data_IF_036227134502
#
_entry.id   IF_036227134502
#
_cell.length_a   1.000
_cell.length_b   1.000
_cell.length_c   1.000
_cell.angle_alpha   90.00
_cell.angle_beta   90.00
_cell.angle_gamma   90.00
#
_symmetry.space_group_name_H-M   'P 1'
#
loop_
_entity.id
_entity.type
_entity.pdbx_description
1 polymer ?
#
# COMPACT_ATOMS: atom_id res chain seq x y z
N UNK A 1 -1.50 27.07 4.94
CA UNK A 1 -1.83 25.50 4.88
C UNK A 1 -3.82 25.74 5.36
N UNK A 2 -4.44 25.06 4.84
CA UNK A 2 -5.64 24.56 5.18
C UNK A 2 -5.54 23.25 6.76
N UNK A 3 -6.01 24.41 7.94
CA UNK A 3 -6.16 23.27 9.02
C UNK A 3 -7.19 22.07 8.55
N UNK A 4 -7.02 20.86 9.24
CA UNK A 4 -7.49 20.26 8.64
C UNK A 4 -8.72 19.64 9.41
N UNK A 5 -9.59 19.81 9.51
CA UNK A 5 -10.85 19.48 10.40
C UNK A 5 -11.47 17.92 9.90
N UNK A 6 -11.60 16.89 10.68
CA UNK A 6 -12.29 15.48 11.25
C UNK A 6 -14.03 15.84 10.76
N UNK A 7 -14.49 16.73 11.22
CA UNK A 7 -15.94 17.34 10.99
C UNK A 7 -16.26 16.91 9.41
N UNK A 8 -15.61 17.83 8.57
CA UNK A 8 -15.15 18.19 7.29
C UNK A 8 -14.47 17.19 6.41
N UNK A 9 -14.34 16.00 6.58
CA UNK A 9 -13.88 14.63 5.90
C UNK A 9 -14.75 13.69 6.01
N UNK A 10 -15.78 13.83 5.47
CA UNK A 10 -17.11 12.90 5.29
C UNK A 10 -17.72 13.28 3.43
N UNK A 11 -18.65 12.36 3.44
CA UNK A 11 -19.46 12.66 2.44
C UNK A 11 -20.88 13.64 3.04
N UNK A 12 -21.19 14.47 2.02
CA UNK A 12 -22.24 15.36 2.37
C UNK A 12 -23.79 14.83 2.90
N UNK A 13 -24.57 13.87 2.54
CA UNK A 13 -24.80 12.97 3.25
C UNK A 13 -25.35 12.44 4.78
N UNK A 14 -23.86 12.04 4.84
CA UNK A 14 -23.75 11.49 6.12
C UNK A 14 -24.01 12.90 7.20
N UNK A 15 -23.92 13.85 7.11
CA UNK A 15 -24.61 15.18 7.91
C UNK A 15 -26.31 15.10 8.17
N UNK A 16 -27.14 14.37 7.89
CA UNK A 16 -28.49 14.54 7.76
C UNK A 16 -28.30 12.90 8.27
N UNK A 17 -27.80 12.27 8.25
CA UNK A 17 -28.10 10.66 8.57
C UNK A 17 -28.36 10.78 10.31
N UNK A 18 -27.69 11.68 11.06
CA UNK A 18 -28.07 11.23 12.73
C UNK A 18 -29.94 11.41 12.90
N UNK A 19 -30.43 12.02 11.63
CA UNK A 19 -32.33 12.43 11.56
C UNK A 19 -32.82 11.19 10.67
N UNK A 20 -31.67 10.24 10.37
CA UNK A 20 -32.60 8.92 9.54
C UNK A 20 -32.79 7.42 10.52
N UNK A 21 -31.62 7.24 11.46
CA UNK A 21 -31.83 6.20 12.41
C UNK A 21 -33.30 6.08 13.11
N UNK A 22 -33.76 5.01 12.92
CA UNK A 22 -34.41 4.71 14.06
C UNK A 22 -34.88 5.29 15.31
N UNK A 23 -36.25 5.90 15.73
CA UNK A 23 -36.16 6.44 17.18
C UNK A 23 -35.44 5.67 18.27
N UNK A 24 -34.97 6.21 19.46
CA UNK A 24 -33.81 5.06 20.33
C UNK A 24 -32.81 4.41 19.99
N UNK A 25 -32.50 4.49 18.64
CA UNK A 25 -31.22 4.22 18.78
C UNK A 25 -30.08 4.60 19.48
N UNK A 26 -29.47 3.39 19.99
CA UNK A 26 -28.12 4.14 20.88
C UNK A 26 -27.04 3.15 20.53
N UNK A 27 -26.84 2.28 19.64
CA UNK A 27 -25.42 1.82 19.32
C UNK A 27 -25.43 1.41 17.45
N UNK A 28 -24.45 1.55 16.93
CA UNK A 28 -24.65 1.45 15.21
C UNK A 28 -23.27 0.32 15.41
N UNK A 29 -23.10 -1.29 14.89
CA UNK A 29 -22.06 -1.82 14.24
C UNK A 29 -22.05 -1.19 13.43
N UNK A 30 -21.03 -1.61 12.62
CA UNK A 30 -20.19 -1.41 11.26
C UNK A 30 -18.71 -2.35 10.85
N UNK A 31 -18.79 -2.73 9.51
CA UNK A 31 -17.64 -3.32 9.06
C UNK A 31 -16.77 -2.94 7.94
N UNK A 32 -15.33 -3.12 8.04
CA UNK A 32 -14.90 -3.12 6.46
C UNK A 32 -14.48 -4.64 6.12
N UNK A 33 -14.41 -4.81 4.99
CA UNK A 33 -14.23 -6.02 4.17
C UNK A 33 -14.03 -5.73 2.69
N UNK A 34 -13.07 -6.71 2.08
CA UNK A 34 -12.94 -6.86 0.84
C UNK A 34 -14.01 -7.55 0.40
N UNK A 35 -15.11 -7.16 -0.62
CA UNK A 35 -16.24 -8.43 -0.85
C UNK A 35 -15.89 -9.56 -2.50
N UNK A 36 -14.07 -9.37 -2.82
CA UNK A 36 -13.49 -9.79 -3.84
C UNK A 36 -12.84 -9.05 -4.65
N UNK A 37 -12.58 -9.38 -5.77
CA UNK A 37 -11.56 -8.69 -7.10
C UNK A 37 -11.04 -9.38 -8.06
N UNK A 38 -10.04 -8.40 -8.40
CA UNK A 38 -8.97 -8.96 -9.01
C UNK A 38 -8.12 -10.00 -8.37
N UNK A 39 -7.70 -9.57 -6.83
CA UNK A 39 -7.36 -10.56 -6.21
C UNK A 39 -7.96 -11.87 -5.02
N UNK A 40 -8.04 -12.39 -4.86
CA UNK A 40 -9.05 -13.63 -3.72
C UNK A 40 -8.44 -13.47 -2.16
N UNK A 41 -7.41 -12.57 -2.00
CA UNK A 41 -7.02 -12.21 -0.57
C UNK A 41 -6.48 -10.72 -0.64
N UNK A 42 -6.42 -10.03 0.08
CA UNK A 42 -5.63 -8.59 0.36
C UNK A 42 -4.80 -8.52 1.87
N UNK A 43 -3.63 -8.00 1.52
CA UNK A 43 -2.80 -7.84 2.59
C UNK A 43 -2.97 -6.52 3.09
N UNK A 44 -3.50 -6.84 4.24
CA UNK A 44 -4.25 -5.60 5.12
C UNK A 44 -3.19 -4.68 5.67
N UNK A 45 -3.70 -2.83 5.39
CA UNK A 45 -2.54 -2.61 5.80
C UNK A 45 -3.39 -0.64 5.95
N UNK A 46 -3.25 0.16 6.85
CA UNK A 46 -2.93 1.67 6.54
C UNK A 46 -4.09 2.23 7.72
N UNK A 47 -4.57 1.15 8.79
CA UNK A 47 -6.29 1.70 9.39
C UNK A 47 -4.80 2.82 10.52
N UNK A 48 -3.92 2.22 10.72
CA UNK A 48 -3.56 2.94 12.06
C UNK A 48 -2.99 4.39 11.60
N UNK A 49 -2.56 4.62 10.10
CA UNK A 49 -2.26 5.82 9.90
C UNK A 49 -3.89 6.67 10.08
N UNK A 50 -5.05 5.98 9.63
CA UNK A 50 -6.24 6.69 10.06
C UNK A 50 -6.08 6.99 11.58
N UNK A 51 -6.33 6.26 12.79
CA UNK A 51 -5.89 6.37 13.52
C UNK A 51 -5.22 7.47 14.29
N UNK A 52 -3.51 7.45 13.90
CA UNK A 52 -2.90 8.40 14.43
C UNK A 52 -3.43 10.15 13.47
N UNK A 53 -3.62 10.02 12.48
CA UNK A 53 -4.57 11.29 11.94
C UNK A 53 -5.79 11.96 11.88
N UNK A 54 -6.50 10.76 12.02
CA UNK A 54 -7.71 11.52 12.36
C UNK A 54 -8.14 10.85 13.78
N UNK A 55 -8.35 9.87 14.37
CA UNK A 55 -8.96 9.67 15.69
C UNK A 55 -8.22 10.19 16.88
N UNK A 56 -6.93 10.40 16.91
CA UNK A 56 -6.00 11.35 17.97
C UNK A 56 -5.98 12.15 17.23
N UNK A 57 -6.44 13.34 16.43
CA UNK A 57 -6.91 14.53 16.51
C UNK A 57 -8.21 15.22 17.65
N UNK A 58 -7.96 15.95 18.26
CA UNK A 58 -8.79 16.93 19.21
C UNK A 58 -9.72 17.63 18.38
N UNK A 59 -11.32 17.26 18.57
CA UNK A 59 -12.11 17.98 18.02
C UNK A 59 -12.20 19.54 19.02
N UNK A 60 -12.25 20.51 18.74
CA UNK A 60 -12.39 21.98 19.59
C UNK A 60 -13.91 22.44 19.14
N UNK A 61 -14.62 23.56 19.92
CA UNK A 61 -15.77 23.73 19.14
C UNK A 61 -15.20 25.21 18.44
N UNK A 62 -14.40 25.54 17.63
CA UNK A 62 -14.12 26.03 16.61
C UNK A 62 -14.14 25.14 15.34
N UNK A 63 -13.81 23.97 15.29
CA UNK A 63 -14.08 22.86 14.54
C UNK A 63 -15.47 22.85 14.13
N UNK A 64 -16.36 22.48 15.24
CA UNK A 64 -17.53 22.48 15.13
C UNK A 64 -18.04 23.73 14.34
N UNK A 65 -17.77 25.00 14.79
CA UNK A 65 -18.52 26.19 14.29
C UNK A 65 -18.31 26.31 12.86
N UNK A 66 -17.10 26.20 12.55
CA UNK A 66 -16.35 26.02 11.23
C UNK A 66 -17.44 25.33 10.11
N UNK A 67 -17.76 23.70 10.79
CA UNK A 67 -18.82 22.99 10.23
C UNK A 67 -19.63 23.38 9.99
N UNK A 68 -20.56 23.76 11.28
CA UNK A 68 -21.73 23.67 11.07
C UNK A 68 -22.14 25.07 10.17
N UNK A 69 -20.77 26.00 10.04
CA UNK A 69 -21.36 27.92 8.86
C UNK A 69 -21.10 26.76 7.37
N UNK A 70 -20.06 25.92 7.48
CA UNK A 70 -19.70 25.44 6.24
C UNK A 70 -21.13 24.71 5.72
N UNK A 71 -21.14 23.34 6.35
CA UNK A 71 -22.26 22.82 5.76
C UNK A 71 -23.96 23.01 5.87
N UNK A 72 -24.16 24.28 6.51
CA UNK A 72 -25.45 24.79 6.74
C UNK A 72 -25.11 25.35 5.31
N UNK A 73 -23.89 26.03 4.77
CA UNK A 73 -24.15 26.93 3.58
C UNK A 73 -24.01 26.10 2.37
N UNK A 74 -23.86 24.75 2.29
CA UNK A 74 -23.67 23.72 1.73
C UNK A 74 -25.19 23.10 1.14
N UNK A 75 -26.00 23.52 2.18
CA UNK A 75 -27.49 23.20 2.20
C UNK A 75 -27.68 21.35 2.93
N UNK A 76 -27.29 20.73 3.75
CA UNK A 76 -27.50 20.09 4.70
C UNK A 76 -27.69 20.33 5.88
N UNK A 77 -28.16 19.69 6.64
CA UNK A 77 -28.59 20.18 8.35
C UNK A 77 -27.23 19.12 8.76
N UNK A 78 -27.14 19.72 10.08
CA UNK A 78 -25.54 19.77 10.98
C UNK A 78 -26.09 19.77 12.53
N UNK A 79 -25.75 18.73 13.08
CA UNK A 79 -26.11 18.27 14.71
C UNK A 79 -24.68 18.92 15.76
N UNK A 80 -25.06 20.47 15.41
CA UNK A 80 -23.89 20.80 16.41
C UNK A 80 -24.03 20.54 17.62
N UNK A 81 -25.18 20.40 18.36
CA UNK A 81 -25.39 19.50 19.93
C UNK A 81 -24.72 18.31 19.96
N UNK A 82 -24.71 17.67 19.21
CA UNK A 82 -23.91 15.94 19.28
C UNK A 82 -22.19 16.42 18.78
N UNK A 83 -22.00 17.23 17.81
CA UNK A 83 -20.85 17.58 18.16
C UNK A 83 -20.12 18.44 19.40
N UNK A 84 -20.55 19.59 20.04
CA UNK A 84 -20.58 20.02 20.93
C UNK A 84 -20.11 18.86 22.50
N UNK A 85 -21.10 18.15 22.22
CA UNK A 85 -21.39 16.93 23.32
C UNK A 85 -19.64 16.34 23.35
N UNK A 86 -19.18 15.96 22.15
CA UNK A 86 -17.61 15.47 22.12
C UNK A 86 -17.21 15.95 22.74
N UNK A 87 -16.98 17.29 21.89
CA UNK A 87 -16.23 18.36 22.26
C UNK A 87 -16.10 17.78 23.91
N UNK A 88 -17.13 18.69 24.63
CA UNK A 88 -16.86 18.70 26.41
C UNK A 88 -16.92 17.72 27.00
N UNK A 89 -17.65 16.43 26.84
CA UNK A 89 -18.13 14.92 27.50
C UNK A 89 -16.54 13.95 27.00
N UNK A 90 -16.25 14.07 25.89
CA UNK A 90 -15.51 12.95 25.34
C UNK A 90 -13.57 13.86 25.16
N UNK A 91 -13.45 14.90 25.57
CA UNK A 91 -12.50 15.93 25.27
C UNK A 91 -12.20 16.04 23.88
N UNK A 92 -13.02 16.20 23.20
CA UNK A 92 -12.94 16.18 21.47
C UNK A 92 -12.32 14.65 20.51
N UNK A 93 -12.15 13.95 21.47
CA UNK A 93 -12.13 12.50 21.19
C UNK A 93 -13.15 11.88 20.73
N UNK A 94 -13.51 11.13 19.63
CA UNK A 94 -14.55 10.15 19.30
C UNK A 94 -14.61 8.64 20.14
N UNK A 95 -16.09 8.61 20.24
CA UNK A 95 -16.46 7.79 21.49
C UNK A 95 -16.27 6.59 20.47
N UNK A 96 -15.61 5.71 20.28
CA UNK A 96 -15.31 4.64 19.79
C UNK A 96 -14.36 3.46 19.94
N UNK A 97 -14.92 2.08 19.54
CA UNK A 97 -14.11 1.10 19.66
C UNK A 97 -14.00 0.75 18.14
N UNK A 98 -12.96 0.46 17.78
CA UNK A 98 -12.53 -0.26 16.64
C UNK A 98 -11.65 -1.30 16.93
N UNK A 99 -11.87 -2.38 16.04
CA UNK A 99 -10.93 -3.41 16.55
C UNK A 99 -10.83 -4.11 14.95
N UNK A 100 -9.43 -4.65 14.84
CA UNK A 100 -9.30 -4.93 13.59
C UNK A 100 -8.32 -6.28 13.48
N UNK A 101 -8.34 -6.87 12.50
CA UNK A 101 -7.04 -7.72 12.14
C UNK A 101 -5.88 -7.08 12.14
N UNK A 102 -4.43 -7.83 13.05
CA UNK A 102 -3.56 -7.17 12.71
C UNK A 102 -2.91 -6.76 11.34
N UNK A 103 -2.23 -5.41 10.83
CA UNK A 103 -2.07 -4.99 9.91
C UNK A 103 -1.02 -5.81 9.84
N UNK A 104 -0.59 -5.83 8.00
CA UNK A 104 0.67 -7.02 7.03
C UNK A 104 0.13 -8.52 7.27
N UNK A 105 -1.11 -8.86 7.32
CA UNK A 105 -1.79 -10.28 7.22
C UNK A 105 -2.42 -10.17 6.10
N UNK A 106 -2.29 -11.06 5.59
CA UNK A 106 -3.26 -11.30 4.19
C UNK A 106 -4.25 -11.95 4.62
N UNK A 107 -5.39 -11.93 3.92
CA UNK A 107 -6.39 -12.29 4.46
C UNK A 107 -7.47 -12.48 3.34
N UNK A 108 -8.28 -13.68 3.24
CA UNK A 108 -8.97 -14.18 1.87
C UNK A 108 -10.36 -13.03 1.80
N UNK A 109 -10.44 -12.58 0.78
CA UNK A 109 -11.73 -11.99 0.62
C UNK A 109 -12.48 -12.25 1.20
N UNK A 110 -13.93 -10.98 1.19
CA UNK A 110 -15.04 -11.72 2.30
C UNK A 110 -15.09 -12.00 3.41
N UNK A 111 -13.88 -11.41 4.35
CA UNK A 111 -13.87 -11.72 5.72
C UNK A 111 -13.50 -9.92 5.97
N UNK A 112 -13.96 -10.22 7.20
CA UNK A 112 -14.07 -8.64 7.97
C UNK A 112 -11.96 -8.19 8.15
N UNK A 113 -12.20 -7.17 8.11
CA UNK A 113 -10.86 -6.53 8.57
C UNK A 113 -11.08 -5.37 9.63
N UNK A 114 -11.89 -4.64 9.67
CA UNK A 114 -12.29 -3.89 10.66
C UNK A 114 -14.15 -3.89 11.25
N UNK A 115 -13.99 -3.68 12.64
CA UNK A 115 -15.28 -3.24 12.82
C UNK A 115 -15.50 -1.94 13.87
N UNK A 116 -16.08 -1.39 13.77
CA UNK A 116 -16.36 -0.01 14.65
C UNK A 116 -17.86 0.11 15.29
N UNK A 117 -17.47 0.57 16.68
CA UNK A 117 -19.29 0.76 17.47
C UNK A 117 -18.78 1.71 18.22
N UNK A 118 -19.71 2.58 18.80
CA UNK A 118 -19.98 3.57 19.74
C UNK A 118 -20.18 3.10 21.23
N UNK A 119 -19.12 4.22 21.99
CA UNK A 119 -18.84 3.62 23.27
C UNK A 119 -20.09 4.26 24.18
N UNK A 120 -20.60 5.36 23.53
CA UNK A 120 -21.42 6.17 24.20
C UNK A 120 -22.80 6.27 23.38
N UNK A 121 -23.63 6.16 24.27
CA UNK A 121 -25.22 6.15 23.12
C UNK A 121 -25.53 7.26 22.77
N UNK A 122 -25.35 8.47 22.99
CA UNK A 122 -25.48 9.28 22.63
C UNK A 122 -24.29 10.08 21.11
N UNK A 123 -23.63 9.23 20.92
CA UNK A 123 -23.15 9.31 19.85
C UNK A 123 -22.89 8.16 18.49
N UNK A 124 -24.33 7.70 18.85
CA UNK A 124 -24.26 6.41 17.77
C UNK A 124 -23.93 6.91 15.92
N UNK A 125 -24.84 7.92 15.71
CA UNK A 125 -24.34 8.28 14.94
C UNK A 125 -22.51 8.34 13.64
N UNK A 126 -21.73 8.69 14.46
CA UNK A 126 -20.45 8.43 14.50
C UNK A 126 -20.14 7.39 13.89
N UNK A 127 -20.16 6.27 14.45
CA UNK A 127 -20.51 4.92 13.87
C UNK A 127 -19.94 5.00 12.05
N UNK A 128 -21.06 5.55 11.18
CA UNK A 128 -20.69 5.59 9.94
C UNK A 128 -20.57 6.75 9.29
N UNK A 129 -20.79 7.64 9.84
CA UNK A 129 -20.09 8.95 9.79
C UNK A 129 -18.84 9.08 9.69
N UNK A 130 -17.64 8.39 10.19
CA UNK A 130 -16.38 7.83 9.76
C UNK A 130 -16.18 7.57 8.67
N UNK A 131 -16.96 6.76 8.16
CA UNK A 131 -16.95 6.06 6.74
C UNK A 131 -16.18 6.29 5.75
N UNK A 132 -16.36 7.76 5.24
CA UNK A 132 -15.38 7.94 3.82
C UNK A 132 -14.39 7.93 4.48
N UNK A 133 -13.76 8.66 5.59
CA UNK A 133 -12.21 8.72 6.01
C UNK A 133 -11.57 7.47 6.35
N UNK A 134 -12.25 6.32 6.73
CA UNK A 134 -11.99 4.99 7.27
C UNK A 134 -11.62 4.07 5.82
N UNK A 135 -12.63 4.14 5.57
CA UNK A 135 -12.63 3.48 4.10
C UNK A 135 -11.33 3.62 2.91
N UNK A 136 -11.59 5.59 2.90
CA UNK A 136 -10.26 5.90 1.77
C UNK A 136 -8.86 5.39 2.51
N UNK A 137 -9.01 5.17 4.03
CA UNK A 137 -7.14 5.01 4.73
C UNK A 137 -6.90 3.71 4.64
N UNK A 138 -8.16 2.36 4.70
CA UNK A 138 -8.20 1.16 4.22
C UNK A 138 -7.68 0.73 2.82
N UNK A 139 -8.57 1.13 2.22
CA UNK A 139 -8.64 0.39 1.14
C UNK A 139 -7.09 0.90 0.33
N UNK A 140 -6.98 2.09 -0.04
CA UNK A 140 -6.16 2.57 -0.99
C UNK A 140 -4.49 1.81 -0.39
N UNK A 141 -4.15 1.81 0.44
CA UNK A 141 -2.80 0.98 0.99
C UNK A 141 -3.02 -0.36 0.98
N UNK A 142 -4.51 -0.77 1.12
CA UNK A 142 -4.71 -2.44 1.41
C UNK A 142 -4.32 -2.70 -0.27
N UNK A 143 -4.88 -2.17 -1.00
CA UNK A 143 -4.73 -2.42 -2.44
C UNK A 143 -3.32 -2.50 -3.09
N UNK A 144 -2.69 -1.32 -2.89
CA UNK A 144 -1.14 -0.94 -3.03
C UNK A 144 -0.67 -1.95 -2.88
N UNK A 145 -0.27 -2.32 -1.37
CA UNK A 145 0.20 -3.84 -0.74
C UNK A 145 -0.25 -4.82 -1.02
N UNK A 146 -1.00 -5.27 -1.80
CA UNK A 146 -1.97 -6.30 -2.39
C UNK A 146 -1.36 -6.57 -3.85
N UNK A 147 -1.00 -5.79 -4.34
CA UNK A 147 -0.74 -5.79 -6.10
C UNK A 147 0.87 -5.88 -5.72
N UNK A 148 1.64 -5.18 -5.00
CA UNK A 148 2.92 -5.04 -4.69
C UNK A 148 3.27 -6.75 -3.99
N UNK A 149 2.07 -7.87 -3.21
CA UNK A 149 2.56 -8.73 -3.18
C UNK A 149 1.98 -9.19 -4.16
N UNK A 150 1.29 -9.76 -4.81
CA UNK A 150 1.51 -10.62 -6.22
C UNK A 150 2.19 -10.24 -6.98
N UNK A 151 2.89 -8.99 -7.53
CA UNK A 151 4.25 -8.83 -8.01
C UNK A 151 5.37 -9.52 -7.58
N UNK A 152 5.54 -9.62 -6.15
CA UNK A 152 6.39 -10.49 -5.38
C UNK A 152 5.89 -11.75 -5.62
N UNK A 153 5.13 -12.13 -5.58
CA UNK A 153 4.88 -13.63 -5.86
C UNK A 153 5.43 -13.77 -7.65
N UNK A 154 4.82 -13.35 -8.70
CA UNK A 154 5.21 -13.11 -9.60
C UNK A 154 7.17 -13.48 -9.96
N UNK A 155 7.55 -12.33 -9.80
CA UNK A 155 9.12 -12.26 -9.55
C UNK A 155 10.01 -13.58 -8.72
N UNK A 156 9.27 -13.83 -7.34
CA UNK A 156 10.26 -14.73 -6.55
C UNK A 156 10.22 -16.44 -7.48
N UNK A 157 8.97 -16.52 -8.20
CA UNK A 157 8.81 -17.71 -8.66
C UNK A 157 9.83 -17.89 -10.11
N UNK A 158 10.18 -16.90 -10.89
CA UNK A 158 10.93 -16.52 -11.66
C UNK A 158 12.49 -16.37 -11.10
N UNK A 159 12.34 -16.43 -9.84
CA UNK A 159 14.30 -16.47 -9.36
C UNK A 159 14.19 -17.72 -8.97
N UNK A 160 13.27 -18.26 -8.25
CA UNK A 160 13.05 -19.90 -7.99
C UNK A 160 13.30 -20.63 -9.11
N UNK A 161 13.00 -20.38 -10.71
CA UNK A 161 13.01 -21.17 -11.60
C UNK A 161 14.30 -20.15 -12.12
N UNK A 162 14.96 -19.46 -12.07
CA UNK A 162 16.55 -18.82 -13.28
C UNK A 162 17.43 -18.53 -12.16
N UNK A 163 17.27 -18.17 -11.17
CA UNK A 163 17.67 -16.80 -10.66
C UNK A 163 18.14 -17.12 -9.01
N UNK A 164 18.64 -16.47 -7.98
CA UNK A 164 18.40 -16.09 -6.65
C UNK A 164 17.52 -15.80 -6.04
N UNK A 165 16.40 -16.30 -5.07
CA UNK A 165 15.01 -15.41 -4.78
C UNK A 165 15.70 -15.04 -3.67
N UNK A 166 17.60 -14.55 -2.89
CA UNK A 166 17.31 -14.05 -2.10
C UNK A 166 17.75 -12.91 -2.39
N UNK A 167 17.32 -12.43 -3.73
CA UNK A 167 17.16 -11.01 -4.02
C UNK A 167 16.13 -10.14 -4.28
N UNK A 168 15.27 -10.92 -3.83
CA UNK A 168 13.68 -10.55 -4.31
C UNK A 168 13.14 -9.30 -3.42
N UNK A 169 14.15 -8.81 -2.10
CA UNK A 169 13.98 -7.52 -1.79
C UNK A 169 13.36 -6.44 -2.83
N UNK A 170 15.18 -6.35 -3.66
CA UNK A 170 15.08 -5.18 -4.67
C UNK A 170 14.84 -5.31 -6.00
N UNK A 171 14.04 -6.21 -5.87
CA UNK A 171 13.08 -6.86 -7.99
C UNK A 171 12.19 -6.02 -7.82
N UNK A 172 11.48 -5.31 -7.65
CA UNK A 172 10.67 -4.20 -7.75
C UNK A 172 10.88 -2.58 -7.10
N UNK A 173 11.10 -2.12 -7.79
CA UNK A 173 11.31 -0.95 -6.96
C UNK A 173 10.42 0.32 -7.18
N UNK A 174 9.77 1.09 -6.25
CA UNK A 174 9.08 2.05 -6.18
C UNK A 174 9.46 3.10 -7.09
N UNK A 175 8.72 3.72 -8.33
CA UNK A 175 8.82 5.16 -9.27
C UNK A 175 7.40 6.00 -8.95
N UNK A 176 6.91 5.56 -7.88
CA UNK A 176 6.03 6.36 -8.32
C UNK A 176 5.30 7.32 -7.99
N UNK A 177 6.20 8.38 -6.82
CA UNK A 177 5.94 9.16 -6.35
C UNK A 177 5.89 10.71 -6.74
N UNK A 178 6.05 10.66 -8.42
CA UNK A 178 5.33 11.99 -9.04
C UNK A 178 3.90 11.16 -10.69
N UNK A 179 3.95 9.85 -10.57
CA UNK A 179 3.07 9.27 -10.85
C UNK A 179 1.48 9.45 -10.23
N UNK A 180 1.33 9.64 -9.01
CA UNK A 180 0.44 9.55 -7.75
C UNK A 180 -0.59 10.94 -8.11
N UNK A 181 -1.61 11.12 -7.12
CA UNK A 181 -2.32 12.67 -7.26
C UNK A 181 -1.91 13.06 -6.24
N UNK A 182 -1.11 12.99 -4.80
CA UNK A 182 -0.50 13.48 -4.33
C UNK A 182 0.51 13.67 -3.46
N UNK A 183 0.93 14.15 -2.42
CA UNK A 183 1.83 13.68 -1.51
C UNK A 183 1.65 12.81 -0.32
N UNK A 184 0.35 12.91 0.11
CA UNK A 184 0.04 11.93 0.82
C UNK A 184 -0.26 10.65 0.27
N UNK A 185 -0.80 10.84 -1.18
CA UNK A 185 -1.13 9.14 -1.54
C UNK A 185 0.66 8.79 -1.64
N UNK A 186 1.52 9.58 -1.94
CA UNK A 186 2.85 9.14 -2.73
C UNK A 186 3.66 8.60 -1.12
N UNK A 187 3.14 9.27 -0.25
CA UNK A 187 3.71 8.96 1.41
C UNK A 187 3.19 7.33 1.46
N UNK A 188 1.61 7.90 1.84
CA UNK A 188 1.24 6.04 2.10
C UNK A 188 0.98 5.28 1.20
N UNK A 189 1.04 5.30 -0.29
CA UNK A 189 1.21 4.01 -1.32
C UNK A 189 2.50 3.33 -0.92
N UNK A 190 3.60 4.33 -1.33
CA UNK A 190 5.14 3.90 -1.39
C UNK A 190 5.19 3.20 0.09
N UNK A 191 4.88 3.26 1.37
CA UNK A 191 5.50 2.68 2.40
C UNK A 191 4.12 1.10 2.32
N UNK A 192 2.78 1.00 1.59
CA UNK A 192 2.89 0.27 1.73
C UNK A 192 2.95 -1.11 0.57
N UNK A 193 3.94 -0.60 -0.64
CA UNK A 193 4.99 -1.50 -1.48
C UNK A 193 6.12 -1.76 -0.43
N UNK A 194 6.28 -0.79 0.20
CA UNK A 194 8.04 -1.29 1.60
C UNK A 194 7.67 -2.21 2.33
N UNK A 195 5.78 -2.74 2.37
CA UNK A 195 5.88 -4.36 3.20
C UNK A 195 6.40 -5.43 2.42
N UNK A 196 6.85 -5.51 1.20
CA UNK A 196 6.48 -6.38 0.29
C UNK A 196 8.26 -6.60 -0.41
N UNK A 197 9.25 -5.22 -0.69
CA UNK A 197 10.35 -4.90 -1.06
C UNK A 197 10.56 -3.94 -0.20
N UNK A 198 12.38 -3.90 -0.23
CA UNK A 198 12.79 -2.87 0.02
C UNK A 198 13.50 -1.41 -0.71
N UNK A 199 13.65 -1.58 -2.45
CA UNK A 199 13.43 -0.61 -3.40
C UNK A 199 12.45 0.39 -3.45
N UNK A 200 12.75 1.76 -3.18
CA UNK A 200 11.94 2.90 -3.41
C UNK A 200 12.42 4.28 -3.59
N UNK A 201 12.11 5.09 -4.70
CA UNK A 201 12.51 6.67 -4.72
C UNK A 201 11.59 7.50 -4.44
N UNK A 202 10.68 6.74 -3.91
CA UNK A 202 9.60 7.32 -3.32
C UNK A 202 9.70 8.10 -1.96
N UNK A 203 10.48 9.01 -1.87
CA UNK A 203 11.13 9.59 -0.36
C UNK A 203 10.04 9.70 0.44
N UNK A 204 8.91 10.43 0.26
CA UNK A 204 7.48 10.46 1.38
C UNK A 204 7.47 9.57 2.10
N UNK A 205 7.51 8.09 1.63
CA UNK A 205 7.06 6.82 2.18
C UNK A 205 8.28 6.43 3.38
N UNK A 206 9.23 6.71 3.18
CA UNK A 206 10.24 6.69 4.81
C UNK A 206 9.93 7.71 5.39
N UNK A 207 8.98 8.77 5.61
CA UNK A 207 8.51 9.71 6.67
C UNK A 207 7.36 9.14 7.00
N UNK A 208 6.85 8.12 6.18
CA UNK A 208 5.65 8.22 6.46
C UNK A 208 6.04 6.53 7.67
N UNK A 209 7.02 6.21 7.54
CA UNK A 209 7.26 4.68 8.02
C UNK A 209 7.46 5.24 9.30
N UNK A 210 8.30 6.31 9.67
CA UNK A 210 8.91 7.12 10.97
C UNK A 210 7.68 7.66 11.74
N UNK A 211 6.84 8.46 10.72
CA UNK A 211 5.48 9.49 11.22
C UNK A 211 4.04 8.62 12.09
N UNK A 212 4.14 6.95 10.90
CA UNK A 212 3.21 6.20 11.45
C UNK A 212 3.23 4.83 11.98
N UNK A 213 4.72 4.84 12.05
CA UNK A 213 4.99 3.19 11.95
C UNK A 213 6.05 2.83 13.07
N UNK A 214 6.61 3.89 13.46
CA UNK A 214 7.74 4.44 14.73
C UNK A 214 8.98 3.24 14.04
N UNK A 215 9.15 3.47 12.69
CA UNK A 215 10.46 3.30 12.22
C UNK A 215 11.44 3.67 13.00
N UNK A 216 12.52 2.77 13.62
CA UNK A 216 13.99 3.73 14.08
C UNK A 216 14.50 3.90 12.94
N UNK A 217 14.63 3.17 11.94
CA UNK A 217 15.61 3.20 10.65
C UNK A 217 14.72 3.76 9.54
N UNK A 218 15.45 3.79 8.62
CA UNK A 218 15.00 3.50 7.00
C UNK A 218 14.54 2.46 6.77
N UNK A 219 12.78 2.19 6.19
CA UNK A 219 12.97 0.94 5.65
C UNK A 219 12.76 0.94 4.36
N UNK A 220 13.40 1.69 3.14
CA UNK A 220 13.71 1.57 2.03
C UNK A 220 15.11 2.14 1.48
N UNK A 221 15.32 1.76 0.40
CA UNK A 221 16.73 2.22 -0.66
C UNK A 221 16.53 2.59 -1.33
N UNK A 222 17.45 3.34 -1.78
CA UNK A 222 17.72 3.31 -3.48
C UNK A 222 19.64 3.13 -3.64
N UNK A 223 20.06 3.33 -5.02
CA UNK A 223 21.23 4.08 -5.40
C UNK A 223 20.87 5.29 -6.11
N UNK A 224 22.45 5.82 -6.24
CA UNK A 224 22.13 6.96 -7.53
C UNK A 224 21.91 6.63 -8.79
N UNK A 225 21.33 7.61 -9.65
CA UNK A 225 20.52 6.76 -10.83
C UNK A 225 20.35 7.94 -11.65
N UNK A 226 20.43 8.05 -12.96
CA UNK A 226 20.68 9.08 -14.10
C UNK A 226 19.49 9.06 -14.47
N UNK A 227 18.58 10.20 -14.82
CA UNK A 227 17.11 10.73 -15.81
C UNK A 227 17.72 11.07 -17.18
N UNK A 228 16.79 11.50 -17.95
CA UNK A 228 16.78 11.94 -18.79
C UNK A 228 17.64 13.24 -19.30
N UNK A 229 17.29 14.18 -18.28
CA UNK A 229 18.01 15.72 -18.20
C UNK A 229 19.59 15.79 -17.70
N UNK A 230 20.01 14.49 -17.03
CA UNK A 230 21.24 14.50 -16.46
C UNK A 230 22.15 13.67 -17.95
N UNK A 231 21.84 12.84 -18.62
CA UNK A 231 22.42 12.39 -20.05
C UNK A 231 22.28 13.84 -20.76
N UNK A 232 21.14 14.20 -21.35
CA UNK A 232 20.72 15.32 -22.21
C UNK A 232 21.51 16.28 -22.37
N UNK A 233 21.46 16.95 -21.19
CA UNK A 233 22.07 18.08 -20.54
C UNK A 233 23.81 18.25 -21.33
N UNK A 234 24.31 17.22 -21.59
CA UNK A 234 25.89 17.25 -21.76
C UNK A 234 25.65 17.62 -23.58
N UNK A 235 24.55 17.26 -24.16
CA UNK A 235 23.95 17.16 -25.72
C UNK A 235 24.27 15.80 -26.59
N UNK A 236 23.58 15.56 -27.25
CA UNK A 236 23.79 14.25 -28.32
C UNK A 236 24.98 13.84 -28.64
N UNK A 237 25.92 14.71 -29.15
CA UNK A 237 27.23 14.54 -29.58
C UNK A 237 28.79 13.95 -28.04
N UNK A 238 27.64 14.20 -27.24
CA UNK A 238 28.56 13.78 -25.95
C UNK A 238 27.94 12.94 -25.04
N UNK A 239 27.11 12.34 -25.34
CA UNK A 239 26.63 10.98 -24.47
C UNK A 239 27.53 10.16 -24.03
N UNK A 240 28.39 9.88 -24.77
CA UNK A 240 29.44 8.91 -24.14
C UNK A 240 30.50 9.63 -23.01
N UNK A 241 30.63 11.14 -22.71
CA UNK A 241 30.57 11.44 -22.13
C UNK A 241 30.26 11.58 -20.74
N UNK A 242 28.70 11.82 -20.72
CA UNK A 242 27.38 12.15 -19.66
C UNK A 242 27.69 10.41 -18.85
N UNK A 243 28.10 9.70 -19.83
CA UNK A 243 28.13 8.16 -19.24
C UNK A 243 29.45 7.94 -18.51
N UNK A 244 30.35 8.46 -18.87
CA UNK A 244 31.82 8.70 -18.60
C UNK A 244 31.96 9.05 -17.65
N UNK A 245 30.91 10.49 -17.14
CA UNK A 245 30.63 11.49 -15.90
C UNK A 245 30.55 10.24 -14.57
N UNK A 246 28.98 9.46 -14.89
CA UNK A 246 28.49 8.68 -14.18
C UNK A 246 29.44 7.48 -13.20
N UNK A 247 30.41 6.83 -14.03
CA UNK A 247 31.34 5.82 -13.74
C UNK A 247 32.36 6.51 -12.85
N UNK A 248 32.75 8.19 -12.91
CA UNK A 248 33.68 8.66 -12.68
C UNK A 248 32.98 8.82 -10.96
N UNK A 249 31.48 9.21 -10.85
CA UNK A 249 31.18 9.92 -9.30
C UNK A 249 31.06 8.82 -8.66
N UNK A 250 30.53 7.37 -9.10
CA UNK A 250 30.10 6.19 -8.81
C UNK A 250 30.32 5.37 -8.41
N UNK A 251 31.36 4.90 -9.55
CA UNK A 251 31.95 3.98 -9.60
C UNK A 251 32.96 2.94 -8.80
N UNK A 252 33.41 3.30 -8.21
CA UNK A 252 34.21 3.64 -6.73
C UNK A 252 33.76 3.91 -5.20
N UNK A 253 32.47 4.28 -5.59
CA UNK A 253 31.80 4.93 -4.18
C UNK A 253 31.37 4.18 -3.94
N UNK A 254 30.25 3.60 -4.53
CA UNK A 254 29.00 2.89 -4.88
C UNK A 254 29.13 1.21 -5.31
N UNK A 255 28.11 0.48 -4.68
CA UNK A 255 28.02 -0.82 -5.14
C UNK A 255 27.71 -0.69 -6.48
N UNK A 256 26.66 -0.16 -6.92
CA UNK A 256 25.80 -0.22 -8.16
C UNK A 256 25.35 1.16 -8.12
N UNK A 257 25.27 1.83 -9.37
CA UNK A 257 24.07 2.79 -9.76
C UNK A 257 23.73 2.44 -11.23
N UNK A 258 22.45 3.00 -11.85
CA UNK A 258 21.70 2.89 -12.65
C UNK A 258 22.42 4.16 -13.65
N UNK A 259 21.81 3.74 -15.15
CA UNK A 259 21.86 4.98 -16.01
C UNK A 259 20.55 4.61 -17.30
N UNK A 260 20.13 5.95 -17.47
CA UNK A 260 18.84 4.99 -18.61
C UNK A 260 20.34 5.57 -19.73
N UNK A 261 19.84 4.79 -20.68
CA UNK A 261 20.69 4.52 -21.63
C UNK A 261 19.87 4.49 -23.08
N UNK A 262 18.65 4.86 -23.18
CA UNK A 262 18.08 5.03 -24.37
C UNK A 262 17.45 6.33 -24.41
N UNK A 263 18.20 7.54 -24.47
CA UNK A 263 18.06 8.95 -24.62
C UNK A 263 18.40 9.14 -26.01
N UNK A 264 19.19 8.10 -26.98
CA UNK A 264 18.87 8.67 -28.54
C UNK A 264 18.95 7.15 -28.95
N UNK A 265 19.46 5.73 -28.48
CA UNK A 265 20.28 4.76 -29.39
C UNK A 265 20.70 3.69 -27.98
N UNK A 266 19.75 2.79 -27.84
CA UNK A 266 19.76 1.63 -26.50
C UNK A 266 20.59 0.76 -26.89
N UNK A 267 20.94 0.52 -28.35
CA UNK A 267 21.43 -0.37 -29.11
C UNK A 267 22.95 -0.50 -29.23
N UNK A 268 23.32 1.11 -29.17
CA UNK A 268 24.22 1.83 -29.68
C UNK A 268 24.98 1.98 -28.07
N UNK A 269 24.13 2.45 -27.17
CA UNK A 269 24.62 2.53 -26.30
C UNK A 269 25.05 1.27 -24.77
N UNK A 270 24.69 0.07 -25.35
CA UNK A 270 25.04 -1.12 -24.61
C UNK A 270 26.09 -1.53 -26.13
N UNK A 271 26.13 -1.81 -26.99
CA UNK A 271 26.94 -2.44 -27.56
C UNK A 271 28.26 -1.36 -27.91
N UNK A 272 28.76 -0.08 -28.61
CA UNK A 272 29.77 0.84 -28.57
C UNK A 272 29.59 1.72 -27.74
N UNK A 273 29.37 2.31 -26.75
CA UNK A 273 29.67 3.32 -25.44
C UNK A 273 29.78 2.09 -24.33
N UNK A 274 28.84 1.42 -23.91
CA UNK A 274 29.18 0.63 -22.57
C UNK A 274 29.85 -0.62 -22.76
N UNK A 275 29.52 -1.51 -24.01
CA UNK A 275 30.24 -2.21 -24.05
C UNK A 275 32.20 -2.17 -25.10
N UNK A 276 31.84 -0.81 -25.35
CA UNK A 276 33.08 -0.65 -26.26
C UNK A 276 33.78 0.68 -25.71
N UNK A 277 33.32 1.58 -25.70
CA UNK A 277 34.34 2.79 -25.23
C UNK A 277 34.72 3.01 -24.14
N UNK A 278 34.21 2.94 -23.09
CA UNK A 278 34.01 2.70 -22.19
C UNK A 278 34.14 1.23 -21.05
N UNK A 279 34.32 0.37 -21.96
CA UNK A 279 34.25 -1.01 -21.02
C UNK A 279 35.03 -1.13 -20.43
N UNK A 280 36.45 -0.91 -20.70
CA UNK A 280 37.72 -1.23 -20.03
C UNK A 280 37.32 -0.08 -18.54
N UNK A 281 37.51 1.24 -18.54
CA UNK A 281 37.07 1.99 -17.25
C UNK A 281 35.98 1.24 -16.47
N UNK A 282 34.93 0.41 -16.99
CA UNK A 282 33.66 0.24 -16.42
C UNK A 282 33.90 -1.52 -15.51
N UNK A 283 34.90 -2.12 -16.29
CA UNK A 283 35.57 -3.63 -15.52
C UNK A 283 36.35 -3.12 -14.45
N UNK A 284 37.39 -2.05 -14.88
CA UNK A 284 38.04 -1.92 -14.01
C UNK A 284 37.49 -1.29 -12.55
N UNK A 285 36.09 -0.97 -12.53
CA UNK A 285 35.57 -0.39 -11.65
C UNK A 285 34.85 -1.02 -11.00
N UNK A 286 34.71 -1.00 -9.44
CA UNK A 286 34.38 -2.15 -8.21
C UNK A 286 33.04 -2.06 -8.39
N UNK A 287 31.58 -0.97 -8.40
CA UNK A 287 30.93 -1.36 -8.77
C UNK A 287 30.19 -2.14 -9.88
N UNK A 288 28.78 -2.66 -10.00
CA UNK A 288 28.11 -2.84 -11.22
C UNK A 288 26.99 -1.71 -12.02
N UNK A 289 26.97 -2.15 -12.83
CA UNK A 289 26.48 -0.93 -14.04
C UNK A 289 25.14 -1.30 -13.86
N UNK A 290 23.86 -0.61 -13.73
CA UNK A 290 22.57 -0.91 -14.13
C UNK A 290 22.54 -0.16 -15.06
N UNK A 291 21.76 -0.61 -16.50
CA UNK A 291 21.39 -0.24 -18.06
C UNK A 291 19.88 -0.26 -17.60
N UNK A 292 19.25 1.03 -17.93
CA UNK A 292 18.14 1.04 -17.94
C UNK A 292 17.02 1.65 -19.39
N UNK A 293 17.00 0.63 -20.18
CA UNK A 293 16.12 0.71 -20.87
C UNK A 293 14.46 1.69 -20.69
N UNK A 294 14.20 2.55 -21.34
CA UNK A 294 13.08 3.34 -20.92
C UNK A 294 11.51 3.84 -22.08
N UNK A 295 11.74 3.00 -22.92
CA UNK A 295 11.16 3.13 -24.52
C UNK A 295 11.23 2.02 -25.02
N UNK A 296 10.10 1.34 -25.88
CA UNK A 296 9.40 0.31 -26.81
C UNK A 296 9.42 -0.77 -26.07
N UNK A 297 8.76 -1.57 -26.67
CA UNK A 297 8.62 -2.68 -26.16
C UNK A 297 9.21 -3.68 -25.57
N UNK A 298 9.25 -3.66 -24.14
CA UNK A 298 10.08 -4.39 -23.02
C UNK A 298 10.56 -6.14 -23.72
N UNK A 299 9.56 -7.03 -23.70
CA UNK A 299 9.61 -8.17 -24.50
C UNK A 299 10.63 -8.33 -25.70
N UNK A 300 10.87 -7.20 -26.34
CA UNK A 300 11.55 -7.55 -26.90
C UNK A 300 12.89 -6.58 -27.16
N UNK A 301 13.04 -5.05 -26.64
CA UNK A 301 14.46 -4.47 -26.39
C UNK A 301 14.82 -5.26 -25.67
N UNK A 302 14.58 -6.10 -24.29
CA UNK A 302 15.25 -6.74 -23.17
C UNK A 302 16.10 -7.44 -23.53
N UNK A 303 15.16 -8.50 -24.41
CA UNK A 303 16.13 -10.00 -24.67
C UNK A 303 17.28 -9.53 -25.62
N UNK A 304 17.38 -8.57 -26.88
CA UNK A 304 18.44 -7.98 -27.36
C UNK A 304 19.18 -7.06 -26.95
N UNK A 305 19.28 -6.65 -25.90
CA UNK A 305 20.22 -5.74 -25.40
C UNK A 305 20.90 -6.19 -23.94
N UNK A 306 20.17 -7.64 -23.48
CA UNK A 306 20.69 -8.62 -22.65
C UNK A 306 21.76 -9.73 -23.51
N UNK A 307 21.60 -9.46 -24.56
CA UNK A 307 22.34 -10.18 -25.95
C UNK A 307 23.36 -9.58 -26.35
N UNK A 308 23.20 -8.01 -26.61
CA UNK A 308 24.69 -7.36 -26.82
C UNK A 308 25.42 -7.59 -25.63
N UNK A 309 24.77 -7.26 -24.13
CA UNK A 309 25.78 -6.61 -23.25
C UNK A 309 26.40 -8.20 -22.37
N UNK A 310 25.83 -9.79 -23.20
CA UNK A 310 26.41 -11.07 -22.40
C UNK A 310 28.02 -10.86 -23.73
N UNK A 311 27.28 -10.59 -25.60
CA UNK A 311 28.34 -10.44 -25.97
C UNK A 311 29.50 -9.68 -25.91
N UNK A 312 29.21 -8.38 -24.78
CA UNK A 312 30.33 -7.63 -25.14
C UNK A 312 31.22 -7.80 -23.60
N UNK A 313 30.61 -8.16 -22.57
CA UNK A 313 30.96 -8.40 -21.32
C UNK A 313 31.42 -9.65 -20.73
N UNK A 314 30.74 -10.68 -21.55
CA UNK A 314 30.53 -12.02 -20.88
C UNK A 314 29.90 -12.39 -20.61
N UNK A 315 29.46 -14.15 -20.09
CA UNK A 315 28.40 -14.37 -19.18
C UNK A 315 29.20 -15.51 -18.26
N UNK A 316 28.68 -16.16 -17.13
CA UNK A 316 28.48 -17.17 -16.46
C UNK A 316 27.25 -18.06 -16.76
N UNK A 317 27.45 -19.02 -16.60
CA UNK A 317 26.04 -20.02 -16.76
C UNK A 317 26.13 -20.45 -14.97
N UNK A 318 24.94 -19.82 -14.46
CA UNK A 318 24.42 -20.56 -12.78
C UNK A 318 23.99 -22.39 -13.18
N UNK A 319 23.66 -22.63 -12.13
CA UNK A 319 23.05 -24.15 -11.72
C UNK A 319 21.93 -24.23 -11.92
N UNK A 320 21.22 -23.43 -12.75
CA UNK A 320 19.67 -23.67 -13.18
C UNK A 320 19.79 -23.40 -14.58
N UNK A 321 21.02 -23.55 -15.58
CA UNK A 321 21.10 -23.20 -16.63
C UNK A 321 20.65 -21.66 -17.29
N UNK A 322 20.51 -20.89 -16.79
CA UNK A 322 20.31 -19.50 -17.30
C UNK A 322 21.49 -18.69 -17.20
N UNK A 323 21.76 -17.72 -18.12
CA UNK A 323 22.93 -16.79 -18.53
C UNK A 323 22.79 -15.56 -17.00
N UNK A 324 24.07 -15.50 -16.58
CA UNK A 324 24.36 -14.05 -15.76
C UNK A 324 25.14 -13.44 -16.20
N UNK A 325 25.65 -12.20 -16.63
CA UNK A 325 26.03 -11.18 -17.41
C UNK A 325 26.95 -10.79 -16.48
N UNK A 326 27.93 -10.67 -17.20
CA UNK A 326 28.74 -10.19 -16.02
C UNK A 326 29.12 -8.60 -15.92
N UNK A 327 29.75 -7.69 -15.31
CA UNK A 327 29.43 -6.64 -14.50
C UNK A 327 28.30 -5.13 -14.82
N UNK A 328 27.34 -6.12 -15.70
CA UNK A 328 26.31 -5.33 -16.17
C UNK A 328 25.09 -5.86 -15.32
N UNK A 329 23.93 -5.08 -15.17
CA UNK A 329 22.29 -5.86 -14.75
C UNK A 329 21.63 -4.36 -15.22
N UNK A 330 20.24 -4.68 -15.62
CA UNK A 330 19.33 -4.54 -16.72
C UNK A 330 18.14 -3.92 -15.04
N UNK A 331 17.86 -2.90 -15.04
CA UNK A 331 15.95 -2.37 -14.64
C UNK A 331 15.35 -1.74 -15.90
N UNK A 332 13.51 -2.12 -16.06
CA UNK A 332 13.31 -1.53 -16.78
C UNK A 332 12.12 -1.25 -15.75
N UNK A 333 11.71 0.16 -16.29
CA UNK A 333 10.67 1.28 -15.24
C UNK A 333 9.70 1.53 -16.28
N UNK A 334 9.76 1.33 -17.66
CA UNK A 334 9.15 1.84 -18.51
C UNK A 334 7.82 0.85 -18.57
N UNK A 335 6.56 1.40 -18.47
CA UNK A 335 5.14 0.33 -18.83
C UNK A 335 5.28 -0.55 -17.67
N UNK A 336 5.96 -1.17 -17.05
CA UNK A 336 5.07 -2.17 -15.77
C UNK A 336 4.11 -2.12 -15.09
N UNK A 337 3.23 -2.85 -15.35
CA UNK A 337 2.33 -3.46 -14.47
C UNK A 337 2.20 -5.14 -13.55
N UNK A 338 1.31 -4.93 -13.06
CA UNK A 338 1.06 -6.79 -13.11
C UNK A 338 0.79 -7.42 -13.77
N UNK A 339 0.16 -7.17 -15.03
CA UNK A 339 -0.06 -7.76 -16.18
C UNK A 339 0.77 -7.62 -16.98
N UNK A 340 1.59 -6.83 -17.15
CA UNK A 340 3.14 -6.66 -18.31
C UNK A 340 4.00 -7.49 -17.45
N UNK A 341 4.31 -7.86 -16.07
CA UNK A 341 5.45 -8.25 -15.14
C UNK A 341 5.55 -9.95 -16.18
N UNK A 342 4.64 -10.55 -15.90
CA UNK A 342 4.91 -11.91 -16.19
C UNK A 342 5.28 -12.32 -18.08
N UNK A 343 4.67 -11.44 -18.79
CA UNK A 343 5.32 -11.73 -20.04
C UNK A 343 6.72 -10.93 -20.15
N UNK A 344 7.02 -10.12 -19.45
CA UNK A 344 8.09 -9.33 -19.76
C UNK A 344 9.12 -10.53 -19.24
N UNK A 345 8.81 -11.24 -18.21
CA UNK A 345 9.64 -12.37 -17.29
C UNK A 345 10.26 -13.25 -18.40
N UNK A 346 8.85 -13.57 -18.61
CA UNK A 346 8.88 -14.80 -20.18
C UNK A 346 9.57 -14.99 -21.10
N UNK A 347 10.00 -13.65 -21.98
CA UNK A 347 10.93 -13.27 -22.92
C UNK A 347 12.35 -13.21 -22.18
N UNK A 348 12.59 -12.97 -21.26
CA UNK A 348 13.94 -12.89 -20.72
C UNK A 348 14.33 -14.30 -19.83
N UNK A 349 13.30 -14.96 -19.56
CA UNK A 349 13.79 -16.55 -19.41
C UNK A 349 13.95 -17.41 -20.43
N UNK A 350 12.95 -16.77 -21.82
CA UNK A 350 13.00 -17.78 -23.25
C UNK A 350 13.93 -17.44 -23.96
N UNK A 351 15.01 -15.79 -23.50
CA UNK A 351 16.01 -15.57 -24.18
C UNK A 351 17.41 -16.31 -22.92
N UNK A 352 16.98 -17.43 -22.37
CA UNK A 352 18.35 -18.26 -21.91
C UNK A 352 18.46 -17.00 -20.63
N UNK A 353 18.30 -16.14 -20.26
CA UNK A 353 18.74 -15.29 -18.97
C UNK A 353 18.21 -15.68 -17.76
N UNK A 354 19.10 -15.08 -16.54
CA UNK A 354 18.27 -15.31 -15.36
C UNK A 354 18.09 -14.21 -14.92
N UNK A 355 17.22 -14.34 -14.16
CA UNK A 355 16.49 -12.94 -13.67
C UNK A 355 17.50 -12.32 -12.45
N UNK A 356 18.76 -12.61 -11.95
CA UNK A 356 19.88 -12.36 -11.40
C UNK A 356 19.94 -11.13 -12.55
N UNK A 357 19.74 -10.88 -13.48
CA UNK A 357 19.96 -9.85 -14.49
C UNK A 357 19.61 -8.83 -14.39
N UNK A 358 18.15 -8.18 -13.85
CA UNK A 358 17.39 -7.25 -14.17
C UNK A 358 16.61 -7.21 -12.65
N UNK A 359 16.04 -6.04 -12.47
CA UNK A 359 15.04 -5.73 -11.59
C UNK A 359 13.72 -4.51 -12.61
N UNK A 360 12.53 -4.75 -11.81
CA UNK A 360 12.04 -3.51 -12.14
C UNK A 360 11.42 -2.33 -11.07
N UNK A 361 11.15 -1.44 -12.29
CA UNK A 361 11.01 -0.12 -11.92
C UNK A 361 9.55 -0.26 -12.16
N UNK A 362 8.34 0.38 -11.18
CA UNK A 362 6.84 0.84 -11.09
C UNK A 362 6.39 2.10 -10.55
N UNK A 363 6.06 2.93 -11.42
CA UNK A 363 5.29 3.80 -11.14
C UNK A 363 4.25 4.24 -10.90
N UNK A 364 3.33 4.82 -11.91
CA UNK A 364 1.94 4.89 -11.96
C UNK A 364 1.13 3.00 -11.69
N UNK A 365 1.59 2.51 -12.41
CA UNK A 365 0.80 1.03 -12.39
C UNK A 365 0.78 0.00 -10.90
N UNK A 366 1.71 0.82 -9.98
CA UNK A 366 2.10 0.75 -8.73
C UNK A 366 0.95 1.30 -7.87
N UNK A 367 1.55 2.79 -7.89
CA UNK A 367 0.39 3.45 -6.33
C UNK A 367 -0.82 4.26 -7.26
N UNK A 368 -0.62 4.65 -8.56
CA UNK A 368 -2.16 5.15 -9.36
C UNK A 368 -3.13 4.57 -9.71
N UNK A 369 -2.66 3.73 -10.72
CA UNK A 369 -3.27 3.05 -11.56
C UNK A 369 -4.20 1.50 -10.46
N UNK A 370 -4.65 1.80 -9.72
CA UNK A 370 -5.24 1.14 -8.60
C UNK A 370 -7.01 1.84 -7.84
N UNK A 371 -8.09 0.98 -7.88
CA UNK A 371 -9.09 1.62 -7.05
C UNK A 371 -9.87 0.89 -6.77
N UNK A 372 -10.85 1.50 -5.40
CA UNK A 372 -11.71 1.13 -4.57
C UNK A 372 -12.07 -0.54 -5.15
N UNK A 373 -12.40 -0.35 -6.22
CA UNK A 373 -13.15 -1.58 -6.29
C UNK A 373 -12.56 -2.68 -7.34
N UNK A 374 -11.10 -2.57 -7.55
CA UNK A 374 -10.04 -3.81 -7.63
C UNK A 374 -10.59 -4.94 -6.44
N UNK A 375 -10.82 -4.43 -5.23
CA UNK A 375 -10.74 -5.41 -4.34
C UNK A 375 -12.24 -5.35 -3.64
N UNK A 376 -13.05 -4.60 -4.40
CA UNK A 376 -14.48 -4.17 -3.92
C UNK A 376 -14.50 -3.84 -2.21
N UNK A 377 -14.28 -2.80 -2.20
CA UNK A 377 -13.47 -2.45 -0.44
C UNK A 377 -15.00 -2.28 -0.03
N UNK A 378 -15.36 -2.19 1.21
CA UNK A 378 -16.91 -1.24 1.24
C UNK A 378 -16.85 -1.64 2.95
N UNK A 379 -17.68 -0.52 3.28
CA UNK A 379 -18.25 -0.35 4.60
C UNK A 379 -19.84 -0.53 4.83
N UNK A 380 -20.10 -1.37 5.94
CA UNK A 380 -21.51 -1.73 6.23
C UNK A 380 -22.11 -1.72 7.43
N UNK A 381 -23.13 -1.42 7.92
CA UNK A 381 -23.84 -1.47 9.01
C UNK A 381 -24.41 -2.70 8.74
N UNK A 382 -24.16 -3.81 10.16
CA UNK A 382 -24.53 -5.09 9.79
C UNK A 382 -25.58 -5.02 11.15
N UNK A 383 -25.50 -4.66 12.08
CA UNK A 383 -25.97 -4.46 13.30
C UNK A 383 -26.94 -2.96 13.59
N UNK A 384 -27.80 -2.75 14.33
CA UNK A 384 -28.24 -1.48 15.35
C UNK A 384 -28.99 -2.03 16.58
N UNK A 385 -28.24 -1.22 17.80
CA UNK A 385 -29.41 -1.81 18.67
C UNK A 385 -30.42 -0.54 19.01
N UNK A 386 -31.62 -0.99 19.38
CA UNK A 386 -32.78 0.40 18.96
C UNK A 386 -33.54 -0.38 20.51
N UNK A 387 -33.71 0.82 21.29
CA UNK A 387 -34.57 0.36 22.23
C UNK A 387 -34.10 -0.96 23.70
N UNK A 388 -32.71 -0.75 23.65
CA UNK A 388 -32.10 -1.92 24.04
C UNK A 388 -32.03 -3.50 23.33
N UNK A 389 -32.73 -3.74 22.26
CA UNK A 389 -32.98 -4.71 21.26
C UNK A 389 -32.07 -4.52 20.33
N UNK A 390 -30.57 -5.30 20.07
CA UNK A 390 -30.17 -5.75 18.70
C UNK A 390 -30.92 -5.68 17.60
N UNK A 391 -30.71 -5.28 16.04
CA UNK A 391 -31.23 -5.23 15.09
C UNK A 391 -30.34 -5.97 14.03
N UNK A 392 -30.78 -6.96 13.39
CA UNK A 392 -30.06 -7.00 12.32
C UNK A 392 -30.00 -6.17 10.85
N UNK A 393 -29.29 -5.64 10.56
CA UNK A 393 -29.23 -4.46 9.46
C UNK A 393 -28.06 -5.06 8.24
N UNK A 394 -29.11 -5.10 7.00
CA UNK A 394 -28.30 -5.66 5.54
C UNK A 394 -29.13 -5.54 4.33
N UNK A 395 -28.22 -5.76 3.14
CA UNK A 395 -28.55 -5.53 1.69
C UNK A 395 -28.80 -6.24 1.34
N UNK A 396 -29.81 -7.12 0.31
CA UNK A 396 -30.06 -8.32 -0.38
C UNK A 396 -30.41 -7.67 -1.47
N UNK A 397 -29.61 -6.93 -2.69
CA UNK A 397 -30.56 -6.33 -3.42
C UNK A 397 -30.81 -7.43 -4.51
N UNK A 398 -32.38 -7.86 -4.56
CA UNK A 398 -33.13 -8.74 -6.20
C UNK A 398 -32.27 -8.79 -7.32
N UNK A 399 -31.64 -7.64 -7.45
CA UNK A 399 -31.25 -7.58 -9.47
C UNK A 399 -29.32 -7.79 -8.85
N UNK A 400 -29.08 -8.23 -7.41
CA UNK A 400 -27.45 -8.14 -7.52
C UNK A 400 -27.26 -9.06 -6.16
N UNK A 401 -27.71 -10.25 -6.43
CA UNK A 401 -27.12 -11.23 -5.17
C UNK A 401 -25.86 -10.86 -4.79
N UNK A 402 -25.03 -10.74 -5.30
CA UNK A 402 -24.04 -10.56 -5.35
C UNK A 402 -23.03 -9.52 -3.96
N UNK A 403 -23.83 -8.25 -3.99
CA UNK A 403 -24.07 -7.30 -2.94
C UNK A 403 -24.78 -7.20 -1.87
N UNK A 404 -25.17 -8.55 -1.55
CA UNK A 404 -25.69 -9.19 -0.21
C UNK A 404 -24.08 -8.89 1.05
N UNK A 405 -24.81 -8.26 1.85
CA UNK A 405 -24.24 -7.77 3.42
C UNK A 405 -23.96 -8.80 4.15
N UNK A 406 -23.14 -8.71 5.24
CA UNK A 406 -23.11 -9.74 6.39
C UNK A 406 -24.43 -9.27 7.38
N UNK A 407 -24.81 -9.98 8.24
CA UNK A 407 -25.90 -9.33 9.27
C UNK A 407 -25.06 -9.71 10.98
N UNK A 408 -25.67 -9.00 11.41
CA UNK A 408 -25.54 -9.19 13.16
C UNK A 408 -24.03 -8.30 13.87
N UNK A 409 -23.64 -8.42 14.77
CA UNK A 409 -22.78 -8.27 15.49
C UNK A 409 -21.07 -9.65 15.13
N UNK A 410 -20.29 -8.95 14.67
CA UNK A 410 -19.10 -10.11 13.82
C UNK A 410 -17.74 -10.20 14.29
N UNK A 411 -17.49 -11.18 14.54
CA UNK A 411 -16.00 -11.84 14.91
C UNK A 411 -15.25 -12.19 13.37
N UNK A 412 -13.88 -12.43 13.93
CA UNK A 412 -12.59 -13.32 13.10
C UNK A 412 -11.98 -13.88 13.77
N UNK A 413 -12.26 -15.33 13.17
CA UNK A 413 -11.07 -16.39 13.69
C UNK A 413 -10.10 -17.11 12.89
N UNK A 414 -9.19 -17.15 13.00
CA UNK A 414 -8.19 -18.10 12.52
C UNK A 414 -8.47 -19.99 13.19
N UNK A 415 -8.68 -20.63 12.33
CA UNK A 415 -9.08 -21.98 12.39
C UNK A 415 -7.69 -22.73 13.04
N UNK A 416 -7.53 -23.81 13.60
CA UNK A 416 -6.40 -24.69 13.45
C UNK A 416 -5.64 -24.93 12.23
N UNK A 417 -6.63 -25.38 11.59
CA UNK A 417 -5.95 -25.88 9.50
C UNK A 417 -5.47 -24.01 8.97
N UNK A 418 -5.64 -22.99 9.81
CA UNK A 418 -5.24 -22.01 8.93
C UNK A 418 -5.96 -21.15 8.64
N UNK A 419 -7.38 -21.76 8.37
CA UNK A 419 -8.48 -20.61 7.73
C UNK A 419 -8.87 -19.63 8.47
N UNK A 420 -8.90 -18.65 7.95
CA UNK A 420 -9.81 -16.93 8.41
C UNK A 420 -11.31 -17.27 8.13
N UNK A 421 -12.20 -17.35 8.81
CA UNK A 421 -13.73 -17.06 8.99
C UNK A 421 -14.10 -16.09 9.77
N UNK A 422 -15.15 -15.46 8.86
CA UNK A 422 -15.70 -14.54 9.66
C UNK A 422 -16.85 -14.97 9.75
N UNK A 423 -17.70 -14.55 11.07
CA UNK A 423 -19.21 -15.16 11.94
C UNK A 423 -19.46 -14.12 12.88
N UNK A 424 -20.88 -14.75 13.04
CA UNK A 424 -21.31 -13.77 14.24
C UNK A 424 -21.05 -13.79 15.87
N UNK A 425 -21.12 -12.94 16.92
CA UNK A 425 -20.41 -12.82 17.86
C UNK A 425 -21.90 -14.04 18.54
N UNK A 426 -22.69 -14.22 18.15
CA UNK A 426 -23.71 -14.76 19.25
C UNK A 426 -23.70 -16.75 18.18
N UNK A 427 -23.20 -16.80 17.46
CA UNK A 427 -22.53 -18.27 16.82
C UNK A 427 -21.21 -18.28 17.53
N UNK A 428 -21.99 -20.20 17.70
CA UNK A 428 -20.78 -21.05 18.07
C UNK A 428 -19.99 -21.37 16.98
N UNK A 429 -18.48 -21.10 16.81
CA UNK A 429 -17.43 -21.83 15.92
C UNK A 429 -17.33 -23.05 16.73
N UNK A 430 -17.59 -24.15 16.18
CA UNK A 430 -17.97 -26.00 16.44
C UNK A 430 -16.33 -25.73 16.59
N UNK A 431 -15.23 -25.36 15.71
CA UNK A 431 -13.77 -25.83 15.29
C UNK A 431 -12.84 -24.98 16.47
N UNK A 432 -12.03 -25.44 17.02
CA UNK A 432 -11.16 -24.99 17.98
C UNK A 432 -10.52 -23.68 17.40
N UNK A 433 -10.60 -22.06 17.48
CA UNK A 433 -9.97 -21.48 16.67
C UNK A 433 -9.52 -20.16 17.67
N UNK A 434 -8.56 -18.80 16.98
CA UNK A 434 -7.91 -17.96 17.62
C UNK A 434 -8.84 -17.04 17.15
N UNK A 435 -9.35 -16.17 17.85
CA UNK A 435 -9.85 -14.42 17.26
C UNK A 435 -9.01 -13.56 16.83
N UNK A 436 -9.03 -13.49 15.55
CA UNK A 436 -8.36 -12.11 15.00
C UNK A 436 -8.31 -10.91 15.15
N UNK A 437 -9.55 -10.27 15.77
CA UNK A 437 -10.32 -8.85 15.79
C UNK A 437 -9.47 -8.60 17.10
N UNK A 438 -8.85 -7.50 16.48
CA UNK A 438 -7.71 -7.03 18.35
C UNK A 438 -8.40 -5.40 18.46
N UNK A 439 -8.67 -5.00 19.67
CA UNK A 439 -8.66 -3.38 19.62
C UNK A 439 -7.64 -2.45 19.31
N UNK A 440 -7.62 -1.53 18.61
CA UNK A 440 -6.61 -0.96 18.35
C UNK A 440 -7.15 0.41 18.31
N UNK A 441 -8.19 1.25 18.51
CA UNK A 441 -8.80 2.16 19.30
C UNK A 441 -9.73 2.21 19.85
N UNK A 442 -10.01 2.63 21.03
CA UNK A 442 -10.87 2.67 21.81
C UNK A 442 -10.81 3.70 23.00
N UNK A 443 -11.77 5.01 22.70
CA UNK A 443 -12.31 5.78 24.05
C UNK A 443 -13.56 5.64 24.32
N UNK A 444 -13.87 5.22 25.45
CA UNK A 444 -15.12 5.07 26.01
C UNK A 444 -15.43 6.75 27.22
N UNK A 445 -14.77 7.59 27.03
CA UNK A 445 -14.41 9.55 28.00
C UNK A 445 -14.69 8.90 29.09
N UNK A 446 -14.00 7.68 29.90
CA UNK A 446 -14.67 7.58 31.22
C UNK A 446 -13.08 7.06 32.22
N UNK A 447 -11.99 8.37 32.39
CA UNK A 447 -11.93 8.67 33.73
C UNK A 447 -10.87 9.87 33.35
N UNK A 448 -11.44 11.06 33.80
CA UNK A 448 -10.91 12.03 34.00
C UNK A 448 -9.75 12.24 34.39
N UNK A 449 -9.32 11.27 35.70
CA UNK A 449 -8.10 11.37 36.88
C UNK A 449 -7.08 10.55 35.85
N UNK A 450 -7.39 9.35 35.45
CA UNK A 450 -6.21 8.51 34.71
C UNK A 450 -5.73 8.16 33.45
N UNK A 451 -6.84 8.70 32.69
CA UNK A 451 -6.41 8.65 30.85
C UNK A 451 -6.44 9.54 30.35
N UNK A 452 -5.44 10.76 29.60
CA UNK A 452 -6.21 12.21 28.84
C UNK A 452 -6.33 11.86 27.32
N UNK A 453 -6.09 10.81 26.87
CA UNK A 453 -5.80 9.77 25.66
C UNK A 453 -6.33 8.48 25.34
N UNK A 454 -7.06 8.12 24.30
CA UNK A 454 -7.39 7.09 23.54
C UNK A 454 -6.66 6.20 23.86
N UNK A 455 -6.84 4.92 24.09
CA UNK A 455 -6.23 3.74 24.58
C UNK A 455 -5.96 3.11 22.87
N UNK A 456 -4.61 3.01 22.60
CA UNK A 456 -4.16 2.54 21.18
C UNK A 456 -3.37 0.95 21.29
N UNK A 457 -3.48 0.26 20.09
CA UNK A 457 -2.48 -0.55 20.45
C UNK A 457 -1.85 -0.58 19.08
N UNK A 458 -0.70 0.41 18.98
CA UNK A 458 0.04 0.61 17.52
C UNK A 458 0.95 -0.26 17.55
N UNK A 459 1.45 -0.71 16.20
CA UNK A 459 2.38 -1.46 15.92
C UNK A 459 3.82 -0.97 15.78
N UNK A 460 4.96 -1.53 15.48
CA UNK A 460 6.01 -0.68 14.59
C UNK A 460 5.89 -1.22 12.72
N UNK A 461 6.75 -0.93 11.91
CA UNK A 461 6.47 -1.24 10.52
C UNK A 461 7.08 -2.83 10.32
N UNK A 462 8.09 -2.85 11.42
CA UNK A 462 9.15 -4.08 11.66
C UNK A 462 7.88 -5.24 11.66
N UNK A 463 6.69 -5.02 12.71
CA UNK A 463 5.62 -6.05 12.94
C UNK A 463 4.49 -6.13 11.85
N UNK A 464 4.54 -5.07 11.18
CA UNK A 464 3.62 -5.15 10.18
C UNK A 464 4.56 -6.21 8.63
N UNK A 465 5.80 -6.36 8.81
CA UNK A 465 6.87 -7.15 7.40
C UNK A 465 6.32 -7.99 8.51
N UNK A 466 6.72 -8.43 9.65
CA UNK A 466 6.66 -10.00 10.44
C UNK A 466 5.29 -10.55 9.88
N UNK A 467 3.87 -10.02 10.16
CA UNK A 467 2.60 -10.20 10.00
C UNK A 467 2.80 -11.08 8.40
N UNK A 468 3.17 -9.92 7.49
CA UNK A 468 3.23 -10.46 6.44
C UNK A 468 3.35 -11.58 6.15
N UNK A 469 4.93 -12.09 6.55
CA UNK A 469 5.74 -13.66 6.23
C UNK A 469 4.95 -14.66 7.36
N UNK A 470 4.36 -14.33 8.18
CA UNK A 470 3.65 -15.33 9.07
C UNK A 470 2.49 -16.20 8.73
N UNK A 471 1.72 -15.18 7.89
CA UNK A 471 0.38 -15.69 7.02
C UNK A 471 0.62 -16.10 5.58
N UNK A 472 1.39 -16.28 4.98
CA UNK A 472 1.44 -16.55 3.56
C UNK A 472 0.07 -18.00 3.13
N UNK A 473 -1.14 -17.86 2.74
CA UNK A 473 -1.71 -19.19 2.62
C UNK A 473 -0.75 -20.05 1.97
N UNK A 474 -0.93 -21.45 2.51
CA UNK A 474 -0.26 -22.45 1.62
C UNK A 474 -1.16 -22.79 0.31
#
# INVERSE_FOLDING_TARGET
MLQYNPILDTDSYKYSMFLQYPPKTTNIFSYVESRGGIFDSTLFFGLQIFIKKFLLTRLTKEMVYEAERIVTLHGEPFNTEGWLYIVEQHNGFLPLIIKSVPEGMIIPTKNVLVTVEVTDPKCFWVTTFIETALLRSVWYPTTVATNSYHCKQIIIKALELSGDPALIDFKLHDFGARGVSSYESAAIGGLAHLINFKGTDTVPALIAAIDYYDSKDVVGWSIPAAEHSTITSWGNRYETRAYENMILQFGSTHAMYAVVSDSYDVYNAVENIWGGTLKEQLVKNKSVLVIRPDSGDPTIVLPKIMHLAALKFGFTMNKKGYKIINKVRFIQGDGITINTLQPIIDAILNAGFSLDNIAFGMGGGLLQHVNRDDQKFAMKCSAVLVDGVWIDVFKDPITDPGKKSKKGRLQVVKTLNGQVITFREDEHIKTPSTPLLQTVYQWNGIDKLWSQQPITNFITFEQVRLNSCEFTPT
#
